data_IF_274333793251
#
_entry.id   IF_274333793251
#
_cell.length_a   1.000
_cell.length_b   1.000
_cell.length_c   1.000
_cell.angle_alpha   90.00
_cell.angle_beta   90.00
_cell.angle_gamma   90.00
#
_symmetry.space_group_name_H-M   'P 1'
#
loop_
_entity.id
_entity.type
_entity.pdbx_description
1 polymer ?
#
# COMPACT_ATOMS: atom_id res chain seq x y z
N UNK A 1 -7.39 6.88 5.58
CA UNK A 1 -7.37 7.88 6.80
C UNK A 1 -6.31 7.79 7.48
N UNK A 2 -5.37 8.27 7.61
CA UNK A 2 -4.25 8.69 8.39
C UNK A 2 -4.91 9.32 10.14
N UNK A 3 -4.25 7.72 10.92
CA UNK A 3 -4.64 8.10 12.15
C UNK A 3 -3.17 8.23 13.03
N UNK A 4 -2.02 8.44 12.44
CA UNK A 4 -0.62 8.62 13.12
C UNK A 4 0.40 9.22 12.14
N UNK A 5 1.08 9.84 12.78
CA UNK A 5 1.78 10.59 12.55
C UNK A 5 3.36 10.52 13.05
N UNK A 6 5.04 10.45 12.63
CA UNK A 6 5.88 10.81 13.90
C UNK A 6 6.90 11.19 12.58
N UNK A 7 7.75 11.93 13.21
CA UNK A 7 9.41 12.25 12.75
C UNK A 7 10.09 11.46 13.35
N UNK A 8 9.47 10.96 14.24
CA UNK A 8 10.80 10.23 15.26
C UNK A 8 10.29 8.98 15.31
N UNK A 9 11.37 8.10 16.00
CA UNK A 9 11.35 6.49 15.88
C UNK A 9 10.57 5.99 17.16
N UNK A 10 9.13 6.05 16.94
CA UNK A 10 8.22 5.91 18.15
C UNK A 10 7.42 4.05 18.67
N UNK A 11 8.42 3.06 18.70
CA UNK A 11 7.97 1.78 18.37
C UNK A 11 6.79 1.80 19.48
N UNK A 12 7.02 2.26 21.02
CA UNK A 12 5.64 1.56 22.22
C UNK A 12 4.97 2.81 21.53
N UNK A 13 4.70 3.68 20.63
CA UNK A 13 3.41 4.58 20.78
C UNK A 13 2.55 3.62 19.45
N UNK A 14 3.50 3.06 18.91
CA UNK A 14 2.84 1.81 17.93
C UNK A 14 2.58 0.98 18.07
N UNK A 15 2.79 0.26 19.37
CA UNK A 15 2.27 -0.99 19.92
C UNK A 15 1.08 -0.29 20.81
N UNK A 16 1.04 0.95 21.25
CA UNK A 16 -0.34 1.35 22.09
C UNK A 16 -1.07 1.30 20.64
N UNK A 17 -0.89 1.73 19.61
CA UNK A 17 -2.29 2.64 18.91
C UNK A 17 -2.35 0.72 18.30
N UNK A 18 -1.81 0.52 18.06
CA UNK A 18 -1.97 -1.40 17.63
C UNK A 18 -2.68 -2.46 18.31
N UNK A 19 -2.80 -2.04 19.81
CA UNK A 19 -3.55 -2.36 20.86
C UNK A 19 -5.10 -1.41 21.05
N UNK A 20 -5.06 -0.27 20.67
CA UNK A 20 -6.03 0.96 20.57
C UNK A 20 -7.09 0.44 18.93
N UNK A 21 -6.20 0.22 18.01
CA UNK A 21 -6.80 -0.60 16.87
C UNK A 21 -7.64 -2.01 17.04
N UNK A 22 -7.03 -2.67 17.59
CA UNK A 22 -7.20 -3.73 17.61
C UNK A 22 -8.84 -4.02 18.50
N UNK A 23 -8.44 -3.08 19.60
CA UNK A 23 -9.71 -2.97 20.78
C UNK A 23 -11.36 -1.92 20.04
N UNK A 24 -11.00 -1.25 18.87
CA UNK A 24 -11.88 -0.76 18.21
C UNK A 24 -12.37 -1.99 17.39
N UNK A 25 -11.54 -2.58 16.63
CA UNK A 25 -11.85 -3.83 15.85
C UNK A 25 -12.54 -4.96 16.52
N UNK A 26 -12.18 -5.27 17.70
CA UNK A 26 -12.57 -6.51 18.48
C UNK A 26 -12.07 -7.65 18.76
N UNK A 27 -12.04 -8.37 19.39
CA UNK A 27 -10.66 -9.81 19.57
C UNK A 27 -11.85 -10.39 18.45
N UNK A 28 -11.06 -11.65 18.02
CA UNK A 28 -11.52 -12.82 17.36
C UNK A 28 -11.65 -12.45 15.69
N UNK A 29 -11.55 -10.68 15.67
CA UNK A 29 -12.06 -10.46 14.06
C UNK A 29 -10.35 -10.58 13.41
N UNK A 30 -10.28 -10.14 12.27
CA UNK A 30 -8.97 -9.96 11.41
C UNK A 30 -8.59 -8.92 10.57
N UNK A 31 -7.42 -8.27 10.78
CA UNK A 31 -7.23 -7.08 9.93
C UNK A 31 -6.01 -7.78 9.11
N UNK A 32 -5.82 -6.71 7.88
CA UNK A 32 -4.68 -6.79 7.18
C UNK A 32 -3.90 -6.07 6.96
N UNK A 33 -2.38 -6.29 7.19
CA UNK A 33 -1.38 -5.32 7.62
C UNK A 33 -0.36 -5.22 6.33
N UNK A 34 0.83 -4.11 5.87
CA UNK A 34 1.10 -4.07 5.11
C UNK A 34 1.98 -2.69 4.95
N UNK A 35 3.22 -2.40 4.05
CA UNK A 35 4.06 -1.64 4.41
C UNK A 35 4.65 -1.21 3.23
N UNK A 36 5.31 -0.01 2.64
CA UNK A 36 6.52 0.59 1.94
C UNK A 36 7.70 -0.11 2.30
N UNK A 37 8.27 0.49 1.31
CA UNK A 37 9.78 0.16 1.41
C UNK A 37 11.19 0.07 2.80
N UNK A 38 10.32 1.27 3.62
CA UNK A 38 11.38 2.06 4.42
C UNK A 38 11.60 1.52 5.68
N UNK A 39 13.02 1.27 5.83
CA UNK A 39 13.66 0.36 7.41
C UNK A 39 12.45 1.07 8.65
N UNK A 40 12.26 2.50 8.54
CA UNK A 40 11.13 2.64 10.22
C UNK A 40 9.40 2.15 9.79
N UNK A 41 9.41 2.19 8.87
CA UNK A 41 7.71 1.58 8.73
C UNK A 41 7.88 -0.02 8.44
N UNK A 42 8.88 -0.70 8.56
CA UNK A 42 9.84 -2.27 8.63
C UNK A 42 9.26 -2.58 10.13
N UNK A 43 9.71 -1.79 11.25
CA UNK A 43 10.12 -1.90 12.48
C UNK A 43 8.56 -1.24 12.97
N UNK A 44 8.34 -0.14 13.01
CA UNK A 44 6.72 -0.04 13.12
C UNK A 44 5.29 -0.52 13.09
N UNK A 45 5.71 -1.21 12.03
CA UNK A 45 4.67 -1.92 11.95
C UNK A 45 4.35 -3.49 12.37
N UNK A 46 5.91 -3.50 13.06
CA UNK A 46 5.77 -4.64 13.47
C UNK A 46 5.44 -4.49 15.40
N UNK A 47 6.12 -3.47 15.68
CA UNK A 47 5.71 -3.11 16.99
C UNK A 47 3.76 -2.64 16.99
N UNK A 48 3.26 -2.07 15.77
CA UNK A 48 1.70 -1.94 15.56
C UNK A 48 1.13 -3.98 15.64
N UNK A 49 2.07 -4.92 15.40
CA UNK A 49 1.60 -6.04 14.79
C UNK A 49 1.39 -6.62 16.46
N UNK A 50 2.34 -6.45 17.29
CA UNK A 50 2.38 -6.56 18.25
C UNK A 50 1.35 -6.06 19.60
N UNK A 51 1.01 -5.54 19.10
CA UNK A 51 -0.25 -4.16 19.89
C UNK A 51 -1.62 -5.40 19.30
N UNK A 52 -2.42 -5.36 18.12
CA UNK A 52 -2.77 -6.15 17.58
C UNK A 52 -3.16 -7.05 17.92
N UNK A 53 -2.15 -8.29 17.80
CA UNK A 53 -2.06 -9.62 18.57
C UNK A 53 -2.63 -9.58 19.92
N UNK A 54 -1.87 -9.03 20.65
CA UNK A 54 -2.13 -8.59 22.01
C UNK A 54 -3.49 -8.41 22.35
N UNK A 55 -4.29 -7.52 21.29
CA UNK A 55 -6.16 -7.58 21.89
C UNK A 55 -6.71 -8.73 21.22
N UNK A 56 -6.27 -10.18 21.09
CA UNK A 56 -7.06 -10.58 20.07
C UNK A 56 -7.46 -10.84 19.10
N UNK A 57 -6.62 -9.86 18.47
CA UNK A 57 -6.96 -9.73 16.45
C UNK A 57 -6.01 -11.10 16.02
N UNK A 58 -6.74 -11.13 15.06
CA UNK A 58 -5.62 -11.95 14.02
C UNK A 58 -5.14 -10.79 12.81
N UNK A 59 -4.22 -11.08 12.79
CA UNK A 59 -3.18 -9.83 12.09
C UNK A 59 -2.73 -10.97 10.50
N UNK A 60 -3.15 -10.42 9.20
CA UNK A 60 -2.77 -11.35 8.41
C UNK A 60 -1.53 -10.03 7.65
N UNK A 61 -0.41 -9.90 7.65
CA UNK A 61 1.00 -9.71 7.37
C UNK A 61 1.23 -9.71 5.71
N UNK A 62 0.67 -9.03 5.26
CA UNK A 62 1.56 -8.96 3.21
C UNK A 62 2.88 -8.23 3.12
N UNK A 63 3.22 -7.63 4.50
CA UNK A 63 4.76 -7.41 4.10
C UNK A 63 5.04 -6.11 3.04
N UNK A 64 5.93 -6.50 2.57
CA UNK A 64 6.33 -5.32 1.44
C UNK A 64 5.26 -5.22 0.11
N UNK A 65 4.57 -4.70 0.16
CA UNK A 65 3.25 -4.21 -0.86
C UNK A 65 2.64 -2.95 -0.93
N UNK A 66 2.60 -2.31 -2.56
CA UNK A 66 1.57 -1.17 -2.58
C UNK A 66 0.40 -1.12 -1.63
N UNK A 67 0.16 0.01 -1.46
CA UNK A 67 -1.19 0.28 -0.66
C UNK A 67 -2.13 -0.32 -1.07
N UNK A 68 -2.15 -0.29 -2.22
CA UNK A 68 -3.27 -0.83 -3.05
C UNK A 68 -3.76 -2.12 -3.43
N UNK A 69 -2.62 -2.70 -2.84
CA UNK A 69 -2.75 -4.22 -3.04
C UNK A 69 -3.75 -4.87 -1.86
N UNK A 70 -3.02 -4.47 -0.58
CA UNK A 70 -3.76 -4.16 0.81
C UNK A 70 -5.10 -3.85 0.30
N UNK A 71 -5.36 -2.34 0.02
CA UNK A 71 -7.07 -2.24 -0.57
C UNK A 71 -7.76 -3.10 -0.86
N UNK A 72 -7.50 -3.40 -2.02
CA UNK A 72 -7.53 -4.95 -3.02
C UNK A 72 -8.11 -6.06 -2.04
N UNK A 73 -6.89 -6.51 -1.16
CA UNK A 73 -7.39 -7.83 -0.28
C UNK A 73 -8.22 -7.36 0.51
N UNK A 74 -8.39 -6.71 1.53
CA UNK A 74 -9.24 -6.00 2.41
C UNK A 74 -10.65 -6.43 2.06
N UNK A 75 -10.79 -6.24 0.82
CA UNK A 75 -12.30 -6.20 0.04
C UNK A 75 -12.75 -7.78 0.07
N UNK A 76 -11.66 -8.26 -0.76
CA UNK A 76 -11.46 -9.70 -1.08
C UNK A 76 -11.76 -10.89 -0.18
N UNK A 77 -11.21 -11.02 1.17
CA UNK A 77 -10.96 -11.66 2.25
C UNK A 77 -11.97 -11.10 3.50
N UNK A 78 -13.10 -10.35 3.11
CA UNK A 78 -13.59 -9.76 3.82
C UNK A 78 -13.44 -9.49 5.78
N UNK A 79 -12.29 -8.89 5.39
CA UNK A 79 -11.71 -8.58 6.55
C UNK A 79 -12.27 -7.15 7.16
N UNK A 80 -12.17 -7.01 8.52
CA UNK A 80 -12.68 -5.91 9.09
C UNK A 80 -12.04 -4.86 9.17
N UNK A 81 -10.99 -4.39 8.79
CA UNK A 81 -9.75 -3.49 8.42
C UNK A 81 -8.59 -3.73 7.75
N UNK A 82 -8.13 -2.52 7.13
CA UNK A 82 -6.36 -2.77 7.38
C UNK A 82 -5.57 -1.60 7.38
N UNK A 83 -4.50 -1.82 7.87
CA UNK A 83 -3.43 -1.00 7.97
C UNK A 83 -2.21 -1.43 7.21
N UNK A 84 -1.70 0.31 6.61
CA UNK A 84 -0.97 0.53 5.85
C UNK A 84 0.25 1.47 6.41
N UNK A 85 1.49 1.05 6.60
CA UNK A 85 2.71 1.92 6.98
C UNK A 85 3.10 2.15 6.57
N UNK A 86 3.72 3.21 6.19
CA UNK A 86 5.02 4.07 5.19
C UNK A 86 5.43 4.77 6.00
N UNK A 87 6.31 6.21 5.07
CA UNK A 87 7.29 7.32 5.17
C UNK A 87 7.29 8.06 3.96
N UNK A 88 6.72 9.27 4.21
CA UNK A 88 6.83 10.30 3.09
C UNK A 88 8.22 11.36 3.66
N UNK A 89 8.44 11.57 2.96
CA UNK A 89 9.57 13.42 3.44
C UNK A 89 8.96 14.19 3.67
N UNK A 90 7.82 14.76 3.89
CA UNK A 90 6.66 15.46 4.07
C UNK A 90 6.33 15.14 5.56
N UNK A 91 5.85 14.47 6.00
CA UNK A 91 5.14 13.64 7.35
C UNK A 91 6.22 12.67 8.17
N UNK A 92 7.28 12.38 7.55
CA UNK A 92 7.80 11.19 8.13
C UNK A 92 7.08 9.76 7.96
N UNK A 93 7.07 9.18 9.56
CA UNK A 93 5.66 8.20 9.33
C UNK A 93 4.32 8.32 9.30
N UNK A 94 3.90 7.58 8.20
CA UNK A 94 2.49 7.66 8.54
C UNK A 94 2.26 5.99 8.25
N UNK A 95 0.54 6.33 9.74
CA UNK A 95 0.04 5.19 9.40
C UNK A 95 -1.58 5.16 9.11
N UNK A 96 -1.76 4.73 7.85
CA UNK A 96 -3.34 4.20 7.32
C UNK A 96 -4.32 3.31 7.64
N UNK A 97 -5.36 3.73 8.22
CA UNK A 97 -6.51 2.73 8.13
C UNK A 97 -7.51 2.95 7.49
N UNK A 98 -7.74 1.77 6.70
CA UNK A 98 -9.07 1.09 5.38
C UNK A 98 -10.17 0.13 6.46
N UNK A 99 -11.48 1.23 5.95
CA UNK A 99 -12.38 0.33 6.58
C UNK A 99 -12.70 -1.60 5.48
N UNK A 100 -13.87 -1.73 5.80
CA UNK A 100 -14.05 -3.20 5.45
C UNK A 100 -14.14 -3.11 3.95
N UNK A 101 -14.48 -2.13 3.13
CA UNK A 101 -14.61 -2.00 1.63
C UNK A 101 -12.92 -1.64 0.83
N UNK A 102 -12.03 -1.75 1.87
CA UNK A 102 -10.45 -1.31 1.52
C UNK A 102 -10.33 0.23 1.47
N UNK A 103 -11.67 1.18 1.58
CA UNK A 103 -11.50 3.05 1.50
C UNK A 103 -10.69 3.36 2.69
N UNK A 104 -10.47 4.12 2.45
CA UNK A 104 -10.15 5.48 3.96
C UNK A 104 -10.84 5.05 5.23
N UNK A 105 -10.28 4.79 6.42
CA UNK A 105 -11.42 4.64 7.13
C UNK A 105 -12.43 5.98 7.78
N UNK A 106 -13.18 6.31 8.16
CA UNK A 106 -14.49 7.26 8.31
C UNK A 106 -13.71 7.82 9.95
N UNK A 107 -14.07 9.27 9.66
CA UNK A 107 -13.87 10.01 10.90
C UNK A 107 -14.18 9.03 12.21
N UNK A 108 -15.48 8.99 12.64
CA UNK A 108 -15.93 8.13 13.75
C UNK A 108 -15.04 6.81 13.72
N UNK A 109 -14.37 5.84 13.05
CA UNK A 109 -13.51 5.15 13.47
C UNK A 109 -12.01 6.05 14.33
N UNK A 110 -11.23 7.02 13.69
CA UNK A 110 -10.16 7.15 14.30
C UNK A 110 -10.58 8.33 15.20
N UNK A 111 -11.93 8.76 15.65
CA UNK A 111 -11.67 9.23 16.94
C UNK A 111 -12.58 8.21 18.44
N UNK A 112 -12.92 7.18 17.81
CA UNK A 112 -13.16 5.85 18.54
C UNK A 112 -11.75 5.50 19.06
N UNK A 113 -10.52 4.90 18.00
CA UNK A 113 -9.67 4.85 18.02
C UNK A 113 -8.42 5.58 19.22
N UNK A 114 -8.63 7.44 18.62
CA UNK A 114 -8.13 7.58 19.56
C UNK A 114 -8.53 8.11 21.04
N UNK A 115 -9.80 8.05 20.75
CA UNK A 115 -10.13 8.02 22.40
C UNK A 115 -9.51 6.61 23.48
N UNK A 116 -10.16 6.14 23.03
CA UNK A 116 -9.31 4.51 23.70
C UNK A 116 -7.81 4.78 23.64
N UNK A 117 -7.16 5.37 23.31
CA UNK A 117 -5.53 5.57 23.13
C UNK A 117 -5.74 6.13 24.50
N UNK A 118 -6.18 7.47 24.41
CA UNK A 118 -5.53 8.83 25.39
C UNK A 118 -6.78 8.04 26.25
N UNK A 119 -7.27 7.23 26.85
CA UNK A 119 -8.10 6.68 28.25
C UNK A 119 -6.69 5.53 28.25
N UNK A 120 -6.31 5.02 27.57
CA UNK A 120 -5.42 3.71 27.42
C UNK A 120 -6.22 2.78 28.07
N UNK A 121 -7.86 2.88 27.59
CA UNK A 121 -8.97 1.51 27.52
C UNK A 121 -8.78 0.03 26.48
N UNK A 122 -7.66 -0.64 26.72
CA UNK A 122 -7.13 -1.63 25.83
C UNK A 122 -7.75 -2.70 26.33
N UNK A 123 -8.14 -3.63 25.56
CA UNK A 123 -8.78 -4.69 25.53
C UNK A 123 -7.44 -5.82 25.83
N UNK A 124 -7.81 -6.45 26.90
CA UNK A 124 -7.13 -7.32 27.64
C UNK A 124 -7.35 -8.57 27.11
N UNK A 125 -6.60 -9.91 26.56
CA UNK A 125 -6.91 -11.37 26.57
C UNK A 125 -6.30 -11.73 26.84
N UNK A 126 -6.26 -13.03 27.77
CA UNK A 126 -5.89 -14.02 28.22
C UNK A 126 -4.58 -14.85 27.19
N UNK A 127 -3.80 -15.33 27.82
CA UNK A 127 -2.50 -16.17 26.97
C UNK A 127 -3.26 -17.15 26.00
N UNK A 128 -4.39 -17.85 26.10
CA UNK A 128 -5.24 -18.58 25.46
C UNK A 128 -5.81 -17.61 24.11
N UNK A 129 -6.08 -16.21 24.22
CA UNK A 129 -6.92 -15.60 23.52
C UNK A 129 -5.71 -14.72 22.77
N UNK A 130 -4.70 -14.73 22.81
CA UNK A 130 -3.79 -14.30 21.96
C UNK A 130 -4.51 -14.01 20.26
N UNK A 131 -4.11 -13.21 19.96
CA UNK A 131 -4.47 -12.84 18.11
C UNK A 131 -3.12 -13.98 17.74
N UNK A 132 -3.38 -14.64 16.51
CA UNK A 132 -2.51 -15.10 15.45
C UNK A 132 -2.15 -13.91 14.64
N UNK A 133 -0.53 -14.16 14.10
CA UNK A 133 -0.05 -13.36 13.17
C UNK A 133 0.45 -14.55 12.27
N UNK A 134 -0.26 -14.17 10.92
CA UNK A 134 -0.33 -15.26 9.88
C UNK A 134 0.47 -14.43 8.43
N UNK A 135 1.07 -15.12 8.16
CA UNK A 135 2.21 -14.45 6.98
C UNK A 135 1.02 -15.06 5.77
N UNK A 136 0.91 -13.66 4.78
CA UNK A 136 0.11 -13.80 3.62
C UNK A 136 1.18 -13.05 2.38
N UNK A 137 2.14 -14.03 1.83
CA UNK A 137 3.14 -13.76 0.95
C UNK A 137 2.23 -13.33 -0.50
N UNK A 138 1.20 -14.07 -1.07
CA UNK A 138 0.58 -13.77 -2.49
C UNK A 138 0.07 -12.41 -2.61
N UNK A 139 -0.12 -11.72 -2.17
CA UNK A 139 -0.98 -10.50 -2.42
C UNK A 139 -0.70 -9.50 -3.95
N UNK A 140 0.45 -9.56 -3.50
CA UNK A 140 1.09 -8.99 -5.20
C UNK A 140 0.28 -9.93 -6.80
N UNK A 141 0.46 -11.74 -6.59
CA UNK A 141 0.14 -12.70 -7.31
C UNK A 141 -1.65 -12.13 -6.89
N UNK A 142 -2.57 -12.23 -6.29
CA UNK A 142 -3.35 -12.43 -5.86
C UNK A 142 -3.99 -11.34 -6.93
N UNK A 143 -3.45 -9.74 -6.56
CA UNK A 143 -3.93 -9.03 -7.19
C UNK A 143 -3.92 -8.31 -8.28
N UNK A 144 -3.22 -9.33 -8.86
CA UNK A 144 -2.61 -9.42 -11.16
C UNK A 144 -3.59 -10.00 -10.62
N UNK A 145 -3.93 -11.17 -10.59
CA UNK A 145 -4.80 -12.19 -11.06
C UNK A 145 -6.72 -11.04 -10.74
N UNK A 146 -6.81 -10.76 -9.64
CA UNK A 146 -7.96 -10.01 -9.59
C UNK A 146 -8.29 -9.15 -10.87
N UNK A 147 -7.13 -8.47 -10.97
CA UNK A 147 -7.05 -7.35 -12.20
C UNK A 147 -7.38 -7.76 -13.78
N UNK A 148 -6.49 -8.74 -14.20
CA UNK A 148 -5.91 -9.11 -15.19
C UNK A 148 -7.37 -10.58 -15.23
N UNK A 149 -7.97 -10.74 -14.55
CA UNK A 149 -8.68 -12.05 -14.64
C UNK A 149 -7.95 -13.33 -15.24
N UNK A 150 -8.49 -14.19 -16.16
CA UNK A 150 -8.01 -15.48 -17.06
C UNK A 150 -7.15 -14.68 -18.25
N UNK A 151 -7.62 -13.59 -19.01
CA UNK A 151 -7.52 -13.11 -20.22
C UNK A 151 -5.98 -12.50 -19.79
N UNK A 152 -5.22 -13.08 -20.83
CA UNK A 152 -3.73 -12.13 -21.54
C UNK A 152 -4.17 -11.45 -22.59
N UNK A 153 -3.33 -9.96 -22.35
CA UNK A 153 -3.59 -9.09 -23.85
C UNK A 153 -2.35 -9.15 -24.23
N UNK A 154 -2.13 -8.82 -25.88
CA UNK A 154 -0.78 -9.18 -26.16
C UNK A 154 -0.35 -7.79 -27.42
N UNK A 155 -0.92 -6.64 -26.55
CA UNK A 155 -0.10 -5.80 -26.94
C UNK A 155 1.05 -4.90 -26.53
N UNK A 156 1.84 -4.47 -27.66
CA UNK A 156 3.48 -4.51 -27.51
C UNK A 156 3.61 -3.05 -26.90
N UNK A 157 2.85 -2.63 -25.97
CA UNK A 157 3.76 -1.49 -25.67
C UNK A 157 5.18 -1.25 -24.82
N UNK A 158 5.73 -0.19 -24.88
CA UNK A 158 6.78 -0.01 -24.45
C UNK A 158 6.50 1.19 -23.59
N UNK A 159 6.23 0.90 -22.29
CA UNK A 159 6.13 1.99 -21.33
C UNK A 159 7.40 2.50 -20.10
N UNK A 160 7.42 3.39 -20.11
CA UNK A 160 8.37 3.88 -18.86
C UNK A 160 7.78 4.37 -17.48
N UNK A 161 8.24 3.74 -16.86
CA UNK A 161 7.17 3.72 -15.37
C UNK A 161 8.19 4.54 -14.31
N UNK A 162 7.53 5.22 -13.91
CA UNK A 162 8.09 5.71 -12.49
C UNK A 162 7.64 5.38 -11.24
N UNK A 163 8.44 4.48 -10.60
CA UNK A 163 7.75 4.15 -9.24
C UNK A 163 8.22 4.45 -8.01
N UNK A 164 8.74 5.44 -7.63
CA UNK A 164 8.94 6.56 -6.55
C UNK A 164 9.24 6.00 -5.18
N UNK A 165 9.92 4.81 -5.68
CA UNK A 165 10.59 3.83 -4.41
C UNK A 165 9.61 3.41 -3.27
N UNK A 166 8.89 3.03 -4.54
CA UNK A 166 7.50 2.75 -3.58
C UNK A 166 7.69 0.92 -4.29
N UNK A 167 6.50 -0.01 -3.34
CA UNK A 167 6.52 -1.38 -3.81
C UNK A 167 5.89 -1.47 -5.43
N UNK A 168 5.43 -0.74 -5.54
CA UNK A 168 4.96 -0.34 -7.10
C UNK A 168 5.82 -1.15 -7.97
N UNK A 169 6.88 -0.79 -8.11
CA UNK A 169 7.91 -1.53 -8.65
C UNK A 169 8.01 -3.33 -8.85
N UNK A 170 7.52 -3.99 -8.04
CA UNK A 170 6.93 -5.53 -7.75
C UNK A 170 5.78 -5.71 -8.18
N UNK A 171 4.81 -4.92 -8.32
CA UNK A 171 3.87 -4.96 -9.25
C UNK A 171 3.75 -5.09 -10.35
N UNK A 172 4.70 -3.93 -11.16
CA UNK A 172 4.55 -3.76 -12.77
C UNK A 172 5.20 -5.22 -13.15
N UNK A 173 6.01 -5.63 -12.78
CA UNK A 173 6.77 -6.86 -13.76
C UNK A 173 5.64 -7.99 -14.00
N UNK A 174 4.72 -8.89 -13.52
CA UNK A 174 3.88 -9.56 -13.43
C UNK A 174 2.63 -8.63 -13.55
N UNK A 175 2.23 -8.03 -13.50
CA UNK A 175 1.15 -6.95 -14.14
C UNK A 175 1.47 -6.83 -15.54
N UNK A 176 2.61 -5.91 -15.95
CA UNK A 176 2.86 -5.84 -17.17
C UNK A 176 3.04 -6.92 -18.41
N UNK A 177 3.43 -7.86 -17.70
CA UNK A 177 3.74 -8.99 -18.50
C UNK A 177 2.39 -9.94 -18.81
N UNK A 178 1.27 -9.97 -18.20
CA UNK A 178 0.08 -10.34 -18.21
C UNK A 178 -0.69 -9.48 -19.57
N UNK A 179 -0.07 -8.10 -20.09
CA UNK A 179 -0.60 -7.68 -20.88
C UNK A 179 0.35 -7.74 -22.20
N UNK A 180 1.56 -8.08 -22.14
CA UNK A 180 2.28 -8.17 -23.46
C UNK A 180 2.94 -6.80 -23.16
N UNK A 181 3.04 -5.99 -22.53
CA UNK A 181 3.86 -4.58 -22.17
C UNK A 181 5.78 -4.67 -22.17
N UNK A 182 6.32 -4.36 -22.43
CA UNK A 182 7.89 -4.17 -22.21
C UNK A 182 7.75 -2.84 -21.41
N UNK A 183 8.55 -2.82 -20.03
CA UNK A 183 8.91 -1.70 -19.52
C UNK A 183 10.41 -1.44 -19.27
N UNK A 184 10.65 -0.24 -18.90
CA UNK A 184 11.79 0.21 -17.68
C UNK A 184 11.55 1.04 -16.65
N UNK A 185 12.00 0.41 -15.45
CA UNK A 185 11.51 1.43 -14.33
C UNK A 185 12.21 2.49 -13.80
N UNK A 186 11.96 3.35 -13.13
CA UNK A 186 12.61 4.64 -13.15
C UNK A 186 12.61 4.97 -11.34
N UNK A 187 12.73 5.71 -11.13
CA UNK A 187 13.09 5.66 -9.34
C UNK A 187 12.39 3.92 -8.68
N UNK A 188 13.14 3.05 -8.77
CA UNK A 188 13.37 1.76 -8.68
C UNK A 188 13.09 1.60 -6.90
N UNK A 189 12.85 0.71 -6.16
CA UNK A 189 12.62 0.79 -4.93
C UNK A 189 13.74 0.07 -4.55
N UNK A 190 14.37 0.88 -3.58
CA UNK A 190 15.61 0.41 -2.78
C UNK A 190 15.94 0.80 -1.47
N UNK A 191 16.56 -0.10 -0.98
CA UNK A 191 16.85 -0.29 0.47
C UNK A 191 16.80 1.18 1.02
N UNK A 192 16.79 2.02 1.86
CA UNK A 192 17.04 3.43 2.29
C UNK A 192 15.92 4.24 2.70
N UNK A 193 16.38 5.78 2.64
CA UNK A 193 15.80 6.83 2.40
C UNK A 193 16.16 7.61 1.43
N UNK A 194 16.10 6.64 0.41
CA UNK A 194 16.64 7.64 -1.20
C UNK A 194 14.96 8.41 -1.68
N UNK A 195 15.60 9.70 -1.83
CA UNK A 195 14.52 10.43 -2.29
C UNK A 195 14.23 10.15 -3.90
N UNK A 196 13.29 9.84 -4.40
CA UNK A 196 13.03 9.91 -5.74
C UNK A 196 13.21 10.83 -6.41
N UNK A 197 13.87 10.56 -7.78
CA UNK A 197 14.65 11.67 -8.88
C UNK A 197 13.07 12.47 -9.54
N UNK A 198 13.15 13.40 -9.18
CA UNK A 198 12.37 14.56 -9.70
C UNK A 198 11.38 14.40 -10.72
N UNK A 199 10.09 14.81 -11.23
CA UNK A 199 9.21 14.74 -12.40
C UNK A 199 10.08 14.96 -13.54
N UNK A 200 10.91 16.11 -13.77
CA UNK A 200 11.61 16.49 -14.53
C UNK A 200 12.25 15.49 -15.45
N UNK A 201 13.41 14.77 -14.61
CA UNK A 201 14.03 13.66 -15.22
C UNK A 201 13.76 12.96 -15.54
N UNK A 202 12.43 12.36 -15.09
CA UNK A 202 10.96 11.32 -15.68
C UNK A 202 11.20 11.51 -16.77
N UNK A 203 10.58 12.76 -17.18
CA UNK A 203 9.49 13.54 -18.55
C UNK A 203 11.03 13.56 -19.27
N UNK A 204 12.10 14.34 -19.55
CA UNK A 204 13.62 14.14 -20.02
C UNK A 204 13.82 12.60 -20.26
N UNK A 205 14.45 12.02 -19.41
CA UNK A 205 14.19 10.12 -19.82
C UNK A 205 13.24 9.58 -20.99
N UNK A 206 11.68 10.17 -20.35
CA UNK A 206 10.78 9.62 -20.84
C UNK A 206 10.86 10.11 -23.04
N UNK A 207 11.28 10.94 -22.73
CA UNK A 207 11.05 11.58 -24.12
C UNK A 207 12.15 11.15 -24.99
N UNK A 208 13.29 11.14 -24.64
CA UNK A 208 15.06 10.71 -25.14
C UNK A 208 14.55 9.26 -25.54
N UNK A 209 14.15 8.17 -24.78
CA UNK A 209 13.88 6.33 -24.94
C UNK A 209 12.89 6.33 -25.74
N UNK A 210 11.90 7.16 -26.44
CA UNK A 210 11.06 6.68 -27.22
C UNK A 210 10.06 5.55 -26.93
N UNK A 211 9.95 6.11 -25.82
CA UNK A 211 8.53 4.92 -25.13
C UNK A 211 7.32 5.11 -25.62
N UNK A 212 6.72 4.88 -25.70
CA UNK A 212 4.75 4.63 -26.22
C UNK A 212 4.07 5.49 -24.98
N UNK A 213 4.37 5.18 -23.86
CA UNK A 213 3.58 6.04 -23.03
C UNK A 213 4.57 6.09 -21.55
N UNK A 214 4.87 7.13 -20.92
CA UNK A 214 5.09 7.27 -19.52
C UNK A 214 3.75 6.87 -18.13
N UNK A 215 4.63 6.38 -17.45
CA UNK A 215 3.47 6.09 -15.77
C UNK A 215 3.70 6.40 -14.60
N UNK A 216 2.82 7.23 -13.89
CA UNK A 216 4.06 7.65 -12.66
C UNK A 216 2.69 7.04 -11.84
N UNK A 217 3.55 6.61 -11.00
CA UNK A 217 2.81 5.81 -9.64
C UNK A 217 3.28 6.80 -8.43
N UNK A 218 1.80 7.27 -7.85
CA UNK A 218 1.26 8.68 -6.66
C UNK A 218 0.80 8.19 -5.80
N UNK A 219 1.18 7.13 -4.76
CA UNK A 219 0.37 6.87 -3.54
C UNK A 219 -0.68 6.30 -4.32
N UNK A 220 -1.81 7.28 -4.22
CA UNK A 220 -3.13 6.91 -4.44
C UNK A 220 -3.62 7.22 -5.81
N UNK A 221 -2.72 8.07 -6.61
CA UNK A 221 -3.06 8.62 -7.82
C UNK A 221 -2.20 7.74 -9.18
N UNK A 222 -2.86 8.23 -10.13
CA UNK A 222 -1.82 7.69 -11.44
C UNK A 222 -1.81 8.12 -12.72
N UNK A 223 -0.58 9.00 -12.85
CA UNK A 223 -0.70 9.83 -13.86
C UNK A 223 0.49 9.26 -15.37
N UNK A 224 -0.72 9.38 -16.30
CA UNK A 224 -0.29 8.93 -17.48
C UNK A 224 0.09 9.66 -18.36
N UNK A 225 1.51 9.25 -19.20
CA UNK A 225 1.97 10.44 -20.36
C UNK A 225 2.21 10.05 -21.76
N UNK A 226 1.84 10.98 -22.63
CA UNK A 226 2.56 9.84 -23.96
C UNK A 226 3.85 10.31 -24.42
N UNK A 227 4.71 9.67 -25.05
CA UNK A 227 6.08 9.33 -25.34
C UNK A 227 6.75 11.29 -25.45
N UNK A 228 5.97 12.11 -25.68
CA UNK A 228 6.24 13.75 -25.87
C UNK A 228 6.24 13.94 -24.49
N UNK A 229 6.09 13.48 -23.08
CA UNK A 229 5.74 13.92 -21.91
C UNK A 229 5.00 14.72 -21.86
N UNK A 230 4.04 14.53 -22.46
CA UNK A 230 2.63 15.46 -21.95
C UNK A 230 1.75 14.91 -21.05
N UNK A 231 0.97 15.24 -19.96
CA UNK A 231 0.21 14.48 -19.62
C UNK A 231 -1.42 14.20 -20.04
N UNK A 232 -1.63 13.29 -20.10
CA UNK A 232 -2.69 12.22 -21.05
C UNK A 232 -4.09 12.28 -20.17
N UNK A 233 -3.71 12.01 -18.94
CA UNK A 233 -5.04 11.15 -17.74
C UNK A 233 -4.19 11.19 -16.60
N UNK A 234 -5.52 10.85 -15.49
CA UNK A 234 -4.63 10.61 -14.74
C UNK A 234 -6.13 9.64 -13.79
N UNK A 235 -5.58 8.57 -13.11
CA UNK A 235 -6.53 7.35 -12.85
C UNK A 235 -5.94 7.06 -11.21
N UNK A 236 -6.99 6.90 -10.54
CA UNK A 236 -7.13 6.40 -9.40
C UNK A 236 -6.89 5.44 -8.79
N UNK A 237 -6.85 3.89 -10.15
CA UNK A 237 -7.35 2.82 -10.13
C UNK A 237 -6.35 2.57 -11.16
N UNK A 238 -5.74 1.02 -10.70
CA UNK A 238 -4.79 0.33 -11.63
C UNK A 238 -5.68 -0.39 -13.10
N UNK A 239 -6.76 -1.11 -12.36
CA UNK A 239 -7.78 -1.12 -13.34
C UNK A 239 -8.03 -0.81 -14.41
N UNK A 240 -8.47 0.71 -14.06
CA UNK A 240 -8.87 1.89 -15.06
C UNK A 240 -7.48 2.17 -15.70
N UNK A 241 -6.25 2.76 -15.84
CA UNK A 241 -5.48 3.03 -16.30
C UNK A 241 -5.12 1.26 -17.00
N UNK A 242 -5.53 0.38 -16.70
CA UNK A 242 -5.13 -1.03 -18.02
C UNK A 242 -6.40 -1.20 -19.19
N UNK A 243 -7.73 -0.52 -18.81
CA UNK A 243 -8.20 -0.65 -19.86
C UNK A 243 -8.35 0.95 -20.91
N UNK A 244 -8.03 1.45 -19.68
CA UNK A 244 -7.72 3.04 -20.75
C UNK A 244 -6.50 2.04 -22.43
N UNK A 245 -5.10 2.23 -21.44
CA UNK A 245 -4.24 1.39 -22.25
C UNK A 245 -4.78 0.25 -23.45
N UNK A 246 -5.69 -0.86 -22.49
CA UNK A 246 -6.39 -2.12 -23.59
C UNK A 246 -7.17 -1.21 -24.69
N UNK A 247 -7.69 -0.14 -24.50
CA UNK A 247 -9.16 0.33 -25.61
C UNK A 247 -8.30 1.36 -27.13
N UNK A 248 -6.80 2.11 -26.52
CA UNK A 248 -5.96 2.30 -27.60
C UNK A 248 -5.19 1.55 -28.41
#
# INVERSE_FOLDING_TARGET
>A
MMIYTAREYKPNECVDLGAAVGTWLGANNMILTGRDGKPVSRLLRRAMTVGLAGSGVTVLDMRLVPSMVVRAEIKKHGMGAGIYVRYSVQNGVEILLYDKNGEPAKEDAVNKINSILKRREFHRVSIEELGTILYYPNGIEDFVKMTTGQISYNKKLNIYVDAQDDPVAMLVPPLFEKYGFKYTLFNELVAGYNIPKPKEDFISNLRKGKYDYGIRFLDENIELYDGNGNMVEKFNKVVSLLEYLRGK
#
